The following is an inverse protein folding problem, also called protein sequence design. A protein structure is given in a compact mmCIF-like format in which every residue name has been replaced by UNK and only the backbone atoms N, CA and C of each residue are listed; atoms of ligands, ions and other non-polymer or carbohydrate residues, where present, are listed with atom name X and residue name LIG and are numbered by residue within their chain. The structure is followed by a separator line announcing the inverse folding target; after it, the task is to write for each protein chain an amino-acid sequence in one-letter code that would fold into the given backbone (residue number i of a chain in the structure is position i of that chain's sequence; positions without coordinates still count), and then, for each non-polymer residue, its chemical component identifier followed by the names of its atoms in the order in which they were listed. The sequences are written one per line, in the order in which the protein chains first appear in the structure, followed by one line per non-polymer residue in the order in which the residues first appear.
data_IF_295760878760
#
_entry.id   IF_295760878760
#
_cell.length_a   1.000
_cell.length_b   1.000
_cell.length_c   1.000
_cell.angle_alpha   90.00
_cell.angle_beta   90.00
_cell.angle_gamma   90.00
#
_symmetry.space_group_name_H-M   'P 1'
#
loop_
_entity.id
_entity.type
_entity.pdbx_description
1 polymer ?
#
# COMPACT_ATOMS: atom_id res chain seq x y z
N UNK A 1 14.40 4.59 -34.97
CA UNK A 1 13.77 4.30 -34.13
C UNK A 1 12.12 3.92 -34.19
N UNK A 2 11.99 2.52 -34.69
CA UNK A 2 10.87 2.17 -34.85
C UNK A 2 9.45 2.47 -34.23
N UNK A 3 8.25 2.89 -34.23
CA UNK A 3 7.36 3.93 -33.73
C UNK A 3 6.92 2.76 -32.25
N UNK A 4 6.86 1.31 -32.39
CA UNK A 4 6.82 0.60 -30.90
C UNK A 4 7.88 0.74 -30.43
N UNK A 5 9.12 1.22 -30.53
CA UNK A 5 10.78 1.08 -29.62
C UNK A 5 10.24 2.15 -29.03
N UNK A 6 9.35 3.62 -29.05
CA UNK A 6 9.30 4.78 -28.69
C UNK A 6 8.54 4.24 -28.00
N UNK A 7 7.18 4.09 -27.91
CA UNK A 7 5.79 4.28 -27.35
C UNK A 7 6.53 3.46 -25.87
N UNK A 8 7.03 2.20 -26.56
CA UNK A 8 7.53 1.36 -24.95
C UNK A 8 8.55 2.37 -24.23
N UNK A 9 9.21 2.84 -24.64
CA UNK A 9 9.96 3.67 -24.06
C UNK A 9 9.57 5.18 -23.29
N UNK A 10 8.34 5.14 -23.70
CA UNK A 10 7.44 6.40 -22.68
C UNK A 10 6.90 5.77 -22.17
N UNK A 11 6.26 4.76 -22.16
CA UNK A 11 5.61 3.98 -21.20
C UNK A 11 6.36 3.67 -20.06
N UNK A 12 7.52 2.70 -20.26
CA UNK A 12 8.52 2.51 -19.37
C UNK A 12 8.77 3.75 -18.17
N UNK A 13 8.98 4.46 -19.07
CA UNK A 13 9.69 6.16 -18.52
C UNK A 13 8.56 6.30 -17.06
N UNK A 14 7.45 6.74 -17.75
CA UNK A 14 6.39 6.99 -16.96
C UNK A 14 5.85 6.17 -16.29
N UNK A 15 5.88 4.85 -15.82
CA UNK A 15 5.37 4.10 -14.88
C UNK A 15 6.78 3.66 -13.88
N UNK A 16 8.16 4.22 -14.54
CA UNK A 16 8.75 4.54 -13.47
C UNK A 16 8.63 6.12 -12.42
N UNK A 17 8.11 6.75 -13.34
CA UNK A 17 8.05 8.38 -12.35
C UNK A 17 7.14 8.30 -11.73
N UNK A 18 5.79 6.98 -11.84
CA UNK A 18 4.76 6.83 -11.09
C UNK A 18 5.34 5.80 -9.21
N UNK A 19 6.28 5.21 -9.64
CA UNK A 19 6.67 3.83 -8.90
C UNK A 19 7.39 4.46 -7.95
N UNK A 20 8.42 5.67 -8.57
CA UNK A 20 9.24 7.01 -7.63
C UNK A 20 8.65 7.64 -6.36
N UNK A 21 7.47 7.73 -6.44
CA UNK A 21 6.52 8.49 -6.09
C UNK A 21 6.08 7.81 -4.55
N UNK A 22 6.01 6.36 -5.44
CA UNK A 22 5.14 4.90 -4.47
C UNK A 22 6.42 3.82 -3.55
N UNK A 23 7.27 5.12 -2.95
CA UNK A 23 8.34 4.64 -2.07
C UNK A 23 8.15 4.57 -0.57
N UNK A 24 7.20 3.68 -0.52
CA UNK A 24 7.36 3.10 1.29
C UNK A 24 8.50 2.08 1.58
N UNK A 25 9.16 3.36 2.80
CA UNK A 25 10.56 2.43 3.73
C UNK A 25 9.68 1.11 4.11
N UNK A 26 9.92 -0.17 4.05
CA UNK A 26 10.14 -1.02 4.63
C UNK A 26 10.34 -0.76 6.06
N UNK A 27 10.55 0.31 6.65
CA UNK A 27 11.09 0.33 8.13
C UNK A 27 9.90 0.95 8.95
N UNK A 28 10.02 0.61 10.11
CA UNK A 28 8.74 1.17 10.77
C UNK A 28 8.90 2.69 11.07
N UNK A 29 8.45 3.25 11.15
CA UNK A 29 9.16 5.18 11.44
C UNK A 29 9.01 4.50 12.96
N UNK A 30 10.13 5.60 13.59
CA UNK A 30 10.42 5.58 14.86
C UNK A 30 9.87 6.17 15.54
N UNK A 31 9.00 5.65 15.86
CA UNK A 31 8.32 6.05 17.30
C UNK A 31 8.62 6.11 18.33
N UNK A 32 8.74 7.70 19.27
CA UNK A 32 9.55 7.74 20.32
C UNK A 32 8.70 6.89 21.66
N UNK A 33 9.50 6.81 22.89
CA UNK A 33 8.76 5.84 23.45
C UNK A 33 7.54 5.84 24.51
N UNK A 34 7.25 7.42 24.18
CA UNK A 34 5.61 7.33 24.92
C UNK A 34 4.73 7.48 23.51
N UNK A 35 5.17 7.77 22.62
CA UNK A 35 3.57 7.72 21.37
C UNK A 35 3.95 5.58 21.13
N UNK A 36 4.95 5.33 21.29
CA UNK A 36 4.75 3.90 21.05
C UNK A 36 3.66 3.29 22.17
N UNK A 37 3.87 3.29 23.87
CA UNK A 37 2.58 3.00 24.73
C UNK A 37 1.32 3.96 24.60
N UNK A 38 1.35 5.10 23.91
CA UNK A 38 -0.03 5.50 23.38
C UNK A 38 -0.65 4.59 22.39
N UNK A 39 0.45 4.18 21.23
CA UNK A 39 -0.54 3.54 20.22
C UNK A 39 -0.46 1.66 20.94
N UNK A 40 0.26 1.56 21.58
CA UNK A 40 -0.21 0.03 22.25
C UNK A 40 -1.59 0.00 22.88
N UNK A 41 -1.51 1.49 23.44
CA UNK A 41 -2.94 1.87 24.24
C UNK A 41 -4.33 1.33 22.86
N UNK A 42 -3.79 2.45 21.93
CA UNK A 42 -4.98 2.33 20.81
C UNK A 42 -5.14 1.02 20.03
N UNK A 43 -4.02 0.34 20.04
CA UNK A 43 -3.79 -1.04 18.98
C UNK A 43 -5.00 -1.99 19.85
N UNK A 44 -5.21 -1.82 20.96
CA UNK A 44 -6.28 -3.09 21.77
C UNK A 44 -8.09 -2.60 21.60
N UNK A 45 -7.71 -1.02 20.45
CA UNK A 45 -8.82 -1.01 20.09
C UNK A 45 -9.61 -1.45 19.01
N UNK A 46 -10.26 -2.23 18.70
CA UNK A 46 -10.35 -2.74 17.26
C UNK A 46 -10.91 -1.33 16.41
N UNK A 47 -10.09 -0.89 15.83
CA UNK A 47 -11.25 -0.17 14.68
C UNK A 47 -10.65 -0.84 13.46
N UNK A 48 -12.58 -1.36 13.14
CA UNK A 48 -13.28 -1.78 12.13
C UNK A 48 -12.91 -1.67 10.84
N UNK A 49 -12.15 -3.03 10.69
CA UNK A 49 -11.41 -3.05 9.33
C UNK A 49 -12.81 -3.09 8.43
N UNK A 50 -12.63 -2.04 7.44
CA UNK A 50 -13.96 -2.16 5.63
C UNK A 50 -14.21 -4.04 5.53
N UNK A 51 -15.21 -4.30 5.83
CA UNK A 51 -15.58 -5.50 5.34
C UNK A 51 -15.66 -5.57 3.68
N UNK A 52 -14.35 -6.71 3.15
CA UNK A 52 -14.94 -6.93 1.77
C UNK A 52 -15.53 -8.39 1.98
N UNK A 53 -16.86 -7.91 1.17
CA UNK A 53 -17.77 -8.89 0.93
C UNK A 53 -17.68 -10.35 1.10
N UNK A 54 -18.25 -11.18 1.80
CA UNK A 54 -18.47 -12.35 1.86
C UNK A 54 -19.62 -13.00 0.24
N UNK A 55 -18.49 -13.52 -0.43
CA UNK A 55 -19.61 -14.74 -1.56
C UNK A 55 -20.01 -15.89 -0.47
N UNK A 56 -21.44 -15.97 -0.04
CA UNK A 56 -22.14 -16.86 0.42
C UNK A 56 -21.85 -18.14 -0.63
N UNK A 57 -21.01 -19.27 -0.60
CA UNK A 57 -20.63 -20.10 -1.21
C UNK A 57 -21.41 -21.16 -0.50
N UNK A 58 -22.24 -21.63 0.11
CA UNK A 58 -22.44 -23.43 0.54
C UNK A 58 -23.77 -23.39 1.32
N UNK A 59 -25.02 -23.56 0.63
CA UNK A 59 -25.88 -24.48 1.50
C UNK A 59 -27.22 -24.86 -0.24
N UNK A 60 -27.28 -25.64 -0.34
CA UNK A 60 -28.10 -26.43 -1.34
C UNK A 60 -27.10 -26.10 -2.75
#
# INVERSE_FOLDING_TARGET
MNRKKKINQILKAKHKKKNAKLHKTNKPRYVSKAERASLDTQATEPCENNTPDQPLDSLE
#
